data_IF_747988758574
#
_entry.id   IF_747988758574
#
_cell.length_a   1.000
_cell.length_b   1.000
_cell.length_c   1.000
_cell.angle_alpha   90.00
_cell.angle_beta   90.00
_cell.angle_gamma   90.00
#
_symmetry.space_group_name_H-M   'P 1'
#
loop_
_entity.id
_entity.type
_entity.pdbx_description
1 polymer ?
#
# COMPACT_ATOMS: atom_id res chain seq x y z
N UNK A 1 -33.45 -18.16 38.44
CA UNK A 1 -32.14 -18.00 38.25
C UNK A 1 -31.56 -16.46 38.23
N UNK A 2 -30.83 -16.56 39.61
CA UNK A 2 -30.15 -15.05 39.55
C UNK A 2 -29.10 -14.62 38.66
N UNK A 3 -28.95 -14.37 37.81
CA UNK A 3 -27.83 -13.84 36.36
C UNK A 3 -27.41 -12.67 36.77
N UNK A 4 -26.85 -12.96 38.32
CA UNK A 4 -25.78 -11.59 38.50
C UNK A 4 -24.47 -11.91 37.63
N UNK A 5 -24.29 -11.25 36.73
CA UNK A 5 -22.98 -11.79 36.39
C UNK A 5 -21.73 -11.03 37.09
N UNK A 6 -20.53 -11.43 37.89
CA UNK A 6 -20.00 -10.68 38.43
C UNK A 6 -18.21 -10.22 37.39
N UNK A 7 -18.31 -9.19 37.46
CA UNK A 7 -17.21 -8.94 36.38
C UNK A 7 -15.62 -9.42 37.46
N UNK A 8 -14.90 -10.28 36.72
CA UNK A 8 -14.03 -10.95 37.31
C UNK A 8 -12.60 -10.01 37.27
N UNK A 9 -12.44 -9.29 36.02
CA UNK A 9 -11.44 -8.33 35.48
C UNK A 9 -11.29 -7.48 34.62
N UNK A 10 -10.94 -6.06 34.91
CA UNK A 10 -10.85 -5.28 33.79
C UNK A 10 -9.67 -5.09 33.37
N UNK A 11 -9.39 -4.53 31.69
CA UNK A 11 -8.19 -3.74 31.07
C UNK A 11 -7.76 -2.59 31.60
N UNK A 12 -7.01 -2.56 32.37
CA UNK A 12 -6.29 -1.04 32.10
C UNK A 12 -5.57 -0.26 31.40
N UNK A 13 -5.18 -0.45 30.33
CA UNK A 13 -3.80 -0.29 29.67
C UNK A 13 -4.00 -1.00 28.12
N UNK A 14 -3.32 -0.30 27.06
CA UNK A 14 -3.23 -0.56 25.83
C UNK A 14 -1.93 -0.12 25.70
N UNK A 15 -1.45 -1.86 24.62
CA UNK A 15 -0.14 -1.72 23.56
C UNK A 15 -0.71 -0.23 22.10
N UNK A 16 0.13 0.33 22.57
CA UNK A 16 0.37 1.03 21.08
C UNK A 16 1.53 1.04 19.86
N UNK A 17 1.54 0.33 19.21
CA UNK A 17 2.67 0.27 18.21
C UNK A 17 2.43 0.84 16.98
N UNK A 18 3.44 1.68 16.72
CA UNK A 18 3.37 2.53 15.33
C UNK A 18 4.59 1.84 14.79
N UNK A 19 4.56 2.41 13.09
CA UNK A 19 5.96 1.67 12.36
C UNK A 19 5.22 2.76 11.06
N UNK A 20 6.49 3.36 11.19
CA UNK A 20 6.81 4.58 10.04
C UNK A 20 6.88 3.87 8.43
N UNK A 21 7.14 2.53 8.20
CA UNK A 21 7.42 1.94 6.69
C UNK A 21 6.42 0.70 6.93
N UNK A 22 5.94 -0.02 7.31
CA UNK A 22 5.15 -0.89 7.10
C UNK A 22 4.18 -1.44 8.34
N UNK A 23 2.58 -1.49 7.90
CA UNK A 23 1.92 -2.42 8.64
C UNK A 23 2.54 -3.80 8.82
N UNK A 24 2.97 -4.44 8.04
CA UNK A 24 3.57 -5.99 8.20
C UNK A 24 4.49 -6.54 9.69
N UNK A 25 5.13 -5.39 10.25
CA UNK A 25 6.11 -5.19 11.25
C UNK A 25 5.21 -5.09 12.57
N UNK A 26 4.23 -3.91 12.43
CA UNK A 26 3.63 -4.18 13.59
C UNK A 26 2.21 -4.97 13.76
N UNK A 27 1.54 -5.44 12.35
CA UNK A 27 1.05 -6.68 12.78
C UNK A 27 1.34 -7.92 13.74
N UNK A 28 2.51 -8.58 12.78
CA UNK A 28 3.65 -8.97 13.93
C UNK A 28 3.49 -8.98 15.47
N UNK A 29 4.44 -7.91 15.27
CA UNK A 29 4.04 -7.34 16.80
C UNK A 29 2.52 -7.58 17.48
N UNK A 30 1.54 -7.34 17.01
CA UNK A 30 0.27 -7.20 17.54
C UNK A 30 -0.32 -8.52 17.89
N UNK A 31 0.11 -9.57 16.67
CA UNK A 31 -0.38 -11.19 16.96
C UNK A 31 0.26 -11.80 17.95
N UNK A 32 1.45 -11.27 18.19
CA UNK A 32 2.59 -11.87 19.33
C UNK A 32 1.58 -11.49 20.76
N UNK A 33 1.45 -10.51 20.68
CA UNK A 33 0.85 -9.71 22.05
C UNK A 33 -0.27 -10.33 21.88
N UNK A 34 -1.36 -10.57 21.11
CA UNK A 34 -2.51 -11.23 21.40
C UNK A 34 -2.57 -12.58 21.91
N UNK A 35 -1.71 -13.21 21.52
CA UNK A 35 -1.22 -14.67 21.60
C UNK A 35 -1.19 -15.07 23.23
N UNK A 36 -0.05 -13.99 23.29
CA UNK A 36 0.19 -13.57 24.87
C UNK A 36 -1.02 -13.38 26.43
N UNK A 37 -1.83 -12.58 25.31
CA UNK A 37 -3.09 -12.34 25.69
C UNK A 37 -3.93 -13.41 25.71
N UNK A 38 -4.00 -13.87 25.01
CA UNK A 38 -5.25 -15.17 24.70
C UNK A 38 -4.65 -16.72 26.26
N UNK A 39 -3.29 -16.82 25.84
CA UNK A 39 -2.78 -17.74 26.61
C UNK A 39 -3.27 -17.61 27.95
N UNK A 40 -3.13 -16.08 28.53
CA UNK A 40 -3.39 -15.93 30.19
C UNK A 40 -4.84 -15.72 30.02
N UNK A 41 -5.68 -15.25 29.36
CA UNK A 41 -6.99 -15.63 29.21
C UNK A 41 -7.72 -17.46 29.38
N UNK A 42 -7.05 -18.27 29.00
CA UNK A 42 -7.14 -19.40 29.13
C UNK A 42 -6.61 -20.05 30.26
N UNK A 43 -5.87 -19.72 31.04
CA UNK A 43 -4.75 -20.08 32.22
C UNK A 43 -6.03 -19.32 33.25
N UNK A 44 -6.59 -18.19 32.96
CA UNK A 44 -7.48 -17.45 34.05
C UNK A 44 -8.80 -18.40 33.85
N UNK A 45 -9.50 -18.16 32.82
CA UNK A 45 -10.74 -19.61 32.95
C UNK A 45 -10.50 -21.09 33.58
N UNK A 46 -9.30 -21.47 34.17
CA UNK A 46 -8.72 -23.16 34.27
C UNK A 46 -9.17 -23.84 32.97
N UNK A 47 -8.91 -23.31 32.28
CA UNK A 47 -8.95 -24.33 30.77
C UNK A 47 -7.22 -24.69 30.12
N UNK A 48 -6.31 -24.05 30.24
CA UNK A 48 -4.97 -24.21 30.38
C UNK A 48 -4.42 -23.96 31.58
N UNK A 49 -3.39 -25.35 31.81
CA UNK A 49 -3.02 -25.37 33.68
C UNK A 49 -1.58 -25.01 33.07
N UNK A 50 -0.79 -24.14 34.26
CA UNK A 50 0.35 -23.58 34.05
C UNK A 50 0.62 -22.08 33.85
N UNK A 51 1.70 -21.52 33.42
CA UNK A 51 2.32 -20.54 33.22
C UNK A 51 2.54 -20.21 31.62
N UNK A 52 2.07 -18.37 31.57
CA UNK A 52 2.09 -18.41 30.05
C UNK A 52 3.29 -18.67 29.45
N UNK A 53 3.70 -18.84 28.05
CA UNK A 53 4.77 -19.33 26.89
C UNK A 53 5.44 -18.33 27.02
N UNK A 54 6.77 -18.17 27.17
CA UNK A 54 7.70 -16.96 26.98
C UNK A 54 8.14 -17.00 25.61
N UNK A 55 7.86 -17.82 24.47
CA UNK A 55 7.53 -17.64 23.60
C UNK A 55 6.68 -17.56 22.69
N UNK A 56 6.20 -15.99 22.26
CA UNK A 56 4.55 -15.40 21.67
C UNK A 56 4.48 -16.65 20.43
N UNK A 57 5.27 -17.54 20.37
CA UNK A 57 4.67 -18.33 18.62
C UNK A 57 3.49 -18.98 18.93
N UNK A 58 2.94 -18.96 18.04
CA UNK A 58 1.43 -19.89 17.59
C UNK A 58 2.15 -20.92 17.03
N UNK A 59 3.02 -21.70 17.61
CA UNK A 59 3.67 -22.87 16.82
C UNK A 59 3.16 -23.89 17.62
N UNK A 60 3.30 -24.93 17.18
CA UNK A 60 2.44 -26.58 16.78
C UNK A 60 3.09 -27.04 18.25
N UNK A 61 3.71 -26.74 19.34
CA UNK A 61 4.64 -26.70 20.18
C UNK A 61 3.76 -26.15 21.90
N UNK A 62 3.19 -25.03 20.85
CA UNK A 62 2.26 -24.20 22.23
C UNK A 62 1.40 -24.86 22.87
N UNK A 63 0.93 -24.60 24.16
CA UNK A 63 0.32 -25.49 25.24
C UNK A 63 -1.31 -25.44 24.68
N UNK A 64 -1.39 -24.07 23.82
CA UNK A 64 -2.95 -24.45 22.96
C UNK A 64 -2.83 -24.89 21.70
N UNK A 65 -2.35 -25.79 21.10
CA UNK A 65 -1.85 -26.48 19.92
C UNK A 65 -1.91 -27.93 20.62
N UNK A 66 -1.41 -28.43 21.57
CA UNK A 66 -1.76 -29.57 22.58
C UNK A 66 -3.58 -29.99 22.65
N UNK A 67 -3.62 -29.01 23.23
CA UNK A 67 -5.49 -29.21 23.64
C UNK A 67 -5.96 -29.12 22.29
N UNK A 68 -5.45 -28.26 21.16
CA UNK A 68 -6.32 -28.11 19.93
C UNK A 68 -5.81 -28.32 18.82
N UNK A 69 -5.24 -29.47 18.23
CA UNK A 69 -4.42 -29.16 17.09
C UNK A 69 -4.58 -28.14 16.20
N UNK A 70 -3.95 -27.90 15.43
CA UNK A 70 -4.08 -27.01 14.76
C UNK A 70 -4.63 -25.54 14.64
N UNK A 71 -4.95 -25.16 15.74
CA UNK A 71 -5.27 -24.05 16.39
C UNK A 71 -4.12 -22.89 15.91
N UNK A 72 -2.92 -22.78 16.31
CA UNK A 72 -2.12 -22.37 15.99
C UNK A 72 -2.06 -21.77 14.45
N UNK A 73 -2.24 -22.71 13.80
CA UNK A 73 -2.14 -22.40 11.91
C UNK A 73 -3.76 -21.54 12.02
N UNK A 74 -4.88 -21.64 12.64
CA UNK A 74 -5.88 -20.96 11.74
C UNK A 74 -5.72 -19.83 12.45
N UNK A 75 -5.11 -19.78 14.25
CA UNK A 75 -4.70 -17.96 14.58
C UNK A 75 -3.90 -17.34 13.59
N UNK A 76 -3.12 -17.74 13.02
CA UNK A 76 -1.75 -17.32 11.82
C UNK A 76 -2.66 -17.15 10.94
N UNK A 77 -3.26 -17.41 10.56
CA UNK A 77 -4.02 -17.51 9.56
C UNK A 77 -5.46 -16.14 9.05
N UNK A 78 -6.07 -16.20 10.70
CA UNK A 78 -6.69 -15.04 11.18
C UNK A 78 -6.00 -13.59 11.01
N UNK A 79 -4.74 -13.54 11.77
CA UNK A 79 -3.74 -12.97 11.82
C UNK A 79 -3.06 -11.85 10.49
N UNK A 80 -2.91 -13.04 9.25
CA UNK A 80 -3.07 -13.27 7.91
C UNK A 80 -3.91 -12.19 7.44
N UNK A 81 -5.15 -12.37 7.50
CA UNK A 81 -6.38 -11.71 6.63
C UNK A 81 -6.41 -10.57 7.56
N UNK A 82 -6.24 -10.15 8.60
CA UNK A 82 -6.52 -9.46 9.66
C UNK A 82 -5.43 -7.76 8.56
N UNK A 83 -3.73 -8.69 8.45
CA UNK A 83 -3.31 -7.51 7.59
C UNK A 83 -3.72 -7.63 6.13
N UNK A 84 -4.23 -8.32 5.86
CA UNK A 84 -4.95 -7.99 4.08
C UNK A 84 -5.54 -7.41 4.12
N UNK A 85 -6.60 -6.97 5.05
CA UNK A 85 -8.07 -6.26 5.37
C UNK A 85 -7.09 -4.55 5.51
N UNK A 86 -6.29 -4.39 6.51
CA UNK A 86 -5.50 -3.31 6.90
C UNK A 86 -4.85 -2.83 5.78
N UNK A 87 -4.41 -3.45 5.08
CA UNK A 87 -3.46 -3.34 4.32
C UNK A 87 -4.38 -2.12 3.34
N UNK A 88 -5.73 -2.94 2.61
CA UNK A 88 -6.21 -2.36 2.05
C UNK A 88 -6.63 -1.13 2.11
N UNK A 89 -7.31 -0.95 3.19
CA UNK A 89 -8.06 0.55 3.64
C UNK A 89 -6.51 1.13 3.50
N UNK A 90 -5.30 1.07 3.99
CA UNK A 90 -3.88 1.69 4.04
C UNK A 90 -3.59 2.33 2.15
N UNK A 91 -3.47 0.86 1.70
CA UNK A 91 -3.07 1.10 0.29
C UNK A 91 -3.37 0.70 -0.74
N UNK A 92 -4.99 0.57 -0.92
CA UNK A 92 -5.83 -0.41 -1.54
C UNK A 92 -5.27 -1.63 -2.36
N UNK A 93 -4.59 -2.28 -1.72
CA UNK A 93 -3.70 -3.35 -1.84
C UNK A 93 -3.73 -4.78 -1.13
N UNK A 94 -3.75 -5.76 -0.98
CA UNK A 94 -3.59 -7.10 -0.04
C UNK A 94 -2.26 -6.45 0.42
N UNK A 95 -1.77 -7.46 1.73
CA UNK A 95 -0.68 -7.46 2.30
C UNK A 95 0.62 -7.76 1.38
N UNK A 96 1.91 -7.69 1.56
CA UNK A 96 3.06 -7.86 0.76
C UNK A 96 3.04 -9.48 2.05
N UNK A 97 3.52 -10.12 0.88
CA UNK A 97 4.68 -11.56 2.13
C UNK A 97 3.88 -12.18 2.84
N UNK A 98 2.11 -12.09 2.47
CA UNK A 98 1.16 -13.03 3.24
C UNK A 98 1.40 -14.58 3.21
N UNK A 99 2.69 -15.30 2.03
CA UNK A 99 2.39 -16.71 2.02
C UNK A 99 3.69 -17.00 3.34
N UNK A 100 4.75 -15.37 3.31
CA UNK A 100 5.68 -16.13 4.53
C UNK A 100 4.69 -15.79 6.00
N UNK A 101 3.62 -15.37 6.16
CA UNK A 101 2.81 -15.33 7.33
C UNK A 101 2.16 -16.31 7.71
N UNK A 102 1.50 -16.49 6.52
CA UNK A 102 0.92 -17.94 6.59
C UNK A 102 1.49 -19.44 6.76
N UNK A 103 2.95 -19.59 6.08
CA UNK A 103 3.44 -20.60 6.02
C UNK A 103 4.85 -21.05 6.35
N UNK A 104 4.95 -19.33 6.49
CA UNK A 104 6.63 -19.50 7.18
C UNK A 104 7.45 -19.93 5.92
N UNK A 105 7.53 -20.31 4.88
CA UNK A 105 8.27 -20.32 3.45
C UNK A 105 7.78 -19.21 2.29
N UNK A 106 8.48 -18.88 1.64
CA UNK A 106 8.28 -18.21 0.50
C UNK A 106 7.77 -18.84 -0.54
N UNK A 107 7.07 -18.39 -1.35
CA UNK A 107 7.02 -19.38 -2.52
C UNK A 107 7.07 -18.45 -4.15
N UNK A 108 7.44 -18.88 -4.66
CA UNK A 108 7.59 -18.45 -6.12
C UNK A 108 6.20 -17.93 -6.54
N UNK A 109 5.20 -18.13 -6.34
CA UNK A 109 3.71 -17.48 -6.97
C UNK A 109 3.86 -16.49 -6.36
N UNK A 110 3.96 -16.32 -4.82
CA UNK A 110 4.37 -15.52 -3.75
C UNK A 110 5.15 -14.06 -4.19
N UNK A 111 5.88 -14.57 -4.71
CA UNK A 111 7.07 -13.39 -5.15
C UNK A 111 6.04 -12.55 -6.75
N UNK A 112 6.09 -13.13 -7.53
CA UNK A 112 4.99 -12.50 -8.32
C UNK A 112 3.64 -11.85 -8.11
N UNK A 113 3.26 -12.09 -7.30
CA UNK A 113 2.16 -11.29 -6.63
C UNK A 113 2.50 -10.28 -6.28
N UNK A 114 3.04 -10.67 -5.30
CA UNK A 114 3.86 -9.42 -4.53
C UNK A 114 4.55 -8.16 -5.90
N UNK A 115 5.37 -8.78 -6.40
CA UNK A 115 5.39 -7.72 -7.32
C UNK A 115 4.84 -7.07 -8.23
N UNK A 116 3.43 -7.37 -8.64
CA UNK A 116 2.44 -7.15 -8.75
C UNK A 116 1.56 -6.37 -8.05
N UNK A 117 1.15 -7.01 -7.06
CA UNK A 117 0.70 -5.61 -6.04
C UNK A 117 1.80 -4.13 -5.85
N UNK A 118 3.08 -4.38 -5.77
CA UNK A 118 3.85 -3.13 -5.45
C UNK A 118 3.55 -2.23 -6.51
N UNK A 119 3.40 -2.91 -7.66
CA UNK A 119 3.16 -1.69 -8.96
C UNK A 119 2.24 -1.01 -8.66
N UNK A 120 0.73 -1.70 -8.68
CA UNK A 120 -0.86 -1.05 -8.23
C UNK A 120 -0.35 -0.49 -7.15
N UNK A 121 0.47 -1.42 -5.80
CA UNK A 121 0.60 0.20 -4.60
C UNK A 121 1.17 1.44 -5.36
N UNK A 122 2.48 1.44 -6.16
CA UNK A 122 2.97 3.02 -6.49
C UNK A 122 2.06 3.54 -7.45
N UNK A 123 1.16 3.06 -8.39
CA UNK A 123 0.40 3.49 -9.07
C UNK A 123 -0.88 4.23 -7.81
N UNK A 124 -1.65 3.75 -7.51
CA UNK A 124 -2.27 3.93 -6.21
C UNK A 124 -2.10 5.20 -5.16
N UNK A 125 -0.23 5.32 -4.80
CA UNK A 125 0.01 5.94 -4.27
C UNK A 125 0.24 7.53 -4.54
N UNK A 126 0.55 7.35 -6.05
CA UNK A 126 1.00 8.82 -6.40
C UNK A 126 -0.11 9.22 -7.15
N UNK A 127 -0.75 8.39 -7.63
CA UNK A 127 -2.60 8.75 -8.28
C UNK A 127 -3.77 8.94 -7.79
N UNK A 128 -3.63 7.81 -6.58
CA UNK A 128 -5.14 8.16 -6.11
C UNK A 128 -4.98 8.60 -4.50
N UNK A 129 -3.73 9.19 -3.94
CA UNK A 129 -3.76 9.05 -2.22
C UNK A 129 -4.16 10.57 -1.90
N UNK A 130 -3.91 11.59 -3.08
CA UNK A 130 -4.22 13.00 -2.62
C UNK A 130 -5.67 12.37 -2.35
N UNK A 131 -6.99 12.47 -3.38
CA UNK A 131 -8.19 12.40 -3.46
C UNK A 131 -8.01 11.54 -2.07
N UNK A 132 -8.02 9.86 -1.66
CA UNK A 132 -8.16 9.52 -0.64
C UNK A 132 -8.12 10.58 0.84
N UNK A 133 -7.32 11.09 1.16
CA UNK A 133 -6.34 12.43 2.21
C UNK A 133 -7.39 13.30 1.88
N UNK A 134 -7.82 13.77 1.12
CA UNK A 134 -8.90 14.84 1.05
C UNK A 134 -10.04 14.47 1.25
N UNK A 135 -10.30 13.26 1.32
CA UNK A 135 -11.61 12.70 1.54
C UNK A 135 -12.08 12.48 2.98
N UNK A 136 -11.11 12.02 3.88
CA UNK A 136 -10.65 11.65 4.83
C UNK A 136 -10.58 12.85 5.57
N UNK A 137 -9.45 13.89 5.12
CA UNK A 137 -9.94 15.62 5.93
C UNK A 137 -11.53 16.09 5.82
N UNK A 138 -12.27 15.81 4.80
CA UNK A 138 -13.35 16.20 4.86
C UNK A 138 -14.57 15.74 5.30
N UNK A 139 -14.25 14.26 5.86
CA UNK A 139 -15.29 13.45 6.81
C UNK A 139 -14.90 13.92 8.24
N UNK A 140 -13.19 14.00 8.75
CA UNK A 140 -12.56 14.75 10.18
C UNK A 140 -13.49 16.13 10.20
N UNK A 141 -13.71 17.01 8.88
CA UNK A 141 -13.43 18.36 8.96
C UNK A 141 -12.35 18.92 9.48
N UNK A 142 -11.20 18.16 9.07
CA UNK A 142 -9.74 18.63 9.09
C UNK A 142 -9.65 19.35 7.36
N UNK A 143 -10.07 20.52 7.65
CA UNK A 143 -9.92 21.56 5.84
C UNK A 143 -9.51 22.29 6.16
N UNK A 144 -9.10 22.98 5.29
CA UNK A 144 -8.61 24.43 5.14
C UNK A 144 -9.39 24.83 3.67
N UNK A 145 -10.96 25.84 3.60
CA UNK A 145 -11.00 26.08 1.82
C UNK A 145 -10.67 27.49 1.78
N UNK A 146 -9.70 27.47 0.72
CA UNK A 146 -9.00 29.08 0.34
C UNK A 146 -9.87 29.49 -0.46
N UNK A 147 -9.97 30.82 -0.78
CA UNK A 147 -10.58 31.66 -1.97
C UNK A 147 -9.39 31.89 -2.96
N UNK A 148 -9.75 32.19 -4.36
CA UNK A 148 -8.85 32.47 -5.12
C UNK A 148 -7.95 33.09 -4.65
N UNK A 149 -8.03 34.16 -3.92
CA UNK A 149 -7.39 35.22 -3.51
C UNK A 149 -6.27 34.79 -2.14
N UNK A 150 -5.98 33.69 -1.58
CA UNK A 150 -5.79 33.05 -0.44
C UNK A 150 -5.73 33.02 0.58
N UNK A 151 -7.57 33.36 0.75
CA UNK A 151 -7.86 33.70 2.31
C UNK A 151 -8.81 32.77 2.71
N UNK A 152 -8.51 32.42 3.95
CA UNK A 152 -9.98 31.64 4.32
C UNK A 152 -11.57 31.42 4.33
N UNK A 153 -11.91 30.35 3.42
CA UNK A 153 -13.19 30.77 3.02
C UNK A 153 -13.87 29.62 3.58
N UNK A 154 -15.56 29.74 4.72
CA UNK A 154 -16.00 28.22 5.12
C UNK A 154 -16.66 27.85 4.27
N UNK A 155 -16.70 26.34 4.31
CA UNK A 155 -17.02 25.35 3.20
C UNK A 155 -18.62 25.34 3.29
N UNK A 156 -19.41 25.85 2.16
CA UNK A 156 -20.73 25.72 2.00
C UNK A 156 -20.57 24.49 1.12
N UNK A 157 -22.07 23.66 0.79
CA UNK A 157 -21.85 22.26 0.89
C UNK A 157 -21.95 21.55 -0.56
N UNK A 158 -22.33 20.73 -1.04
CA UNK A 158 -21.58 19.93 -1.84
C UNK A 158 -21.98 19.95 -3.41
N UNK A 159 -21.62 20.63 -4.27
CA UNK A 159 -21.65 21.10 -5.40
C UNK A 159 -20.69 21.92 -6.82
N UNK A 160 -19.49 22.28 -5.83
CA UNK A 160 -18.70 23.17 -6.51
C UNK A 160 -17.57 22.37 -7.48
N UNK A 161 -17.24 23.32 -8.28
CA UNK A 161 -16.35 22.52 -9.40
C UNK A 161 -14.90 22.04 -8.77
N UNK A 162 -14.22 20.79 -9.55
CA UNK A 162 -13.21 20.10 -8.74
C UNK A 162 -12.02 21.58 -9.18
N UNK A 163 -11.79 21.84 -7.74
CA UNK A 163 -10.22 22.83 -7.99
C UNK A 163 -8.68 21.53 -7.72
N UNK A 164 -8.36 21.59 -8.62
CA UNK A 164 -7.11 21.02 -9.02
C UNK A 164 -6.32 22.43 -8.39
N UNK A 165 -5.29 22.26 -7.47
CA UNK A 165 -4.67 23.32 -7.12
C UNK A 165 -4.22 24.31 -8.14
N UNK A 166 -3.66 25.43 -7.93
CA UNK A 166 -3.44 26.26 -9.12
C UNK A 166 -1.84 25.90 -8.91
N UNK A 167 -1.72 25.51 -9.54
CA UNK A 167 -0.01 24.65 -9.78
C UNK A 167 0.26 25.66 -10.94
N UNK A 168 1.56 26.80 -11.30
CA UNK A 168 1.69 27.35 -12.57
C UNK A 168 1.13 26.59 -13.61
N UNK A 169 1.10 27.42 -15.07
CA UNK A 169 0.45 26.96 -15.94
C UNK A 169 1.61 26.12 -16.58
N UNK A 170 2.68 26.13 -16.55
CA UNK A 170 3.93 25.54 -17.13
C UNK A 170 4.03 24.34 -16.75
N UNK A 171 3.60 23.82 -15.60
CA UNK A 171 4.07 22.32 -14.86
C UNK A 171 2.54 21.52 -15.39
N UNK A 172 1.30 22.21 -15.89
CA UNK A 172 0.65 21.35 -16.10
C UNK A 172 0.47 20.96 -17.86
N UNK A 173 0.79 22.02 -18.71
CA UNK A 173 1.16 20.95 -19.89
C UNK A 173 2.21 19.91 -20.05
N UNK A 174 3.20 20.31 -18.94
CA UNK A 174 4.62 19.31 -18.80
C UNK A 174 4.18 17.93 -18.70
N UNK A 175 3.09 17.95 -17.29
CA UNK A 175 2.74 17.04 -16.62
C UNK A 175 1.87 15.88 -17.84
N UNK A 176 1.08 16.59 -18.17
CA UNK A 176 0.22 16.18 -19.54
C UNK A 176 0.85 15.08 -20.26
N UNK A 177 1.69 16.20 -21.31
CA UNK A 177 2.35 15.47 -22.25
C UNK A 177 2.73 14.86 -22.46
N UNK A 178 3.80 14.95 -21.36
CA UNK A 178 5.25 14.21 -21.25
C UNK A 178 5.13 12.63 -21.53
N UNK A 179 4.21 11.99 -20.30
CA UNK A 179 3.80 10.54 -20.26
C UNK A 179 3.14 10.05 -21.91
N UNK A 180 2.33 11.38 -22.81
CA UNK A 180 2.02 11.03 -24.19
C UNK A 180 3.63 10.78 -25.10
N UNK A 181 4.34 11.49 -24.89
CA UNK A 181 5.78 11.56 -25.97
C UNK A 181 6.45 10.43 -25.08
N UNK A 182 6.49 9.76 -24.00
CA UNK A 182 7.25 9.17 -23.60
C UNK A 182 6.73 7.68 -24.24
N UNK A 183 5.06 7.14 -24.60
CA UNK A 183 4.12 6.39 -25.01
C UNK A 183 4.80 6.16 -26.32
N UNK A 184 4.32 7.34 -27.07
CA UNK A 184 4.79 7.62 -28.40
C UNK A 184 6.11 7.05 -28.89
N UNK A 185 7.37 7.73 -28.24
CA UNK A 185 8.55 7.52 -28.66
C UNK A 185 9.06 5.93 -28.25
N UNK A 186 8.37 5.24 -26.76
CA UNK A 186 8.95 3.99 -27.06
C UNK A 186 7.63 2.85 -28.11
N UNK A 187 6.78 3.46 -28.20
CA UNK A 187 6.25 2.34 -29.44
C UNK A 187 6.58 2.60 -30.88
N UNK A 188 7.20 4.19 -31.08
CA UNK A 188 7.91 4.07 -32.79
C UNK A 188 9.79 3.20 -32.37
N UNK A 189 9.95 3.29 -30.99
CA UNK A 189 11.03 1.91 -31.03
C UNK A 189 11.41 0.58 -30.76
N UNK A 190 9.69 0.75 -30.66
CA UNK A 190 9.41 -0.86 -30.56
C UNK A 190 9.35 -1.41 -32.67
N UNK A 191 8.90 -0.59 -33.11
CA UNK A 191 8.46 -0.79 -34.47
C UNK A 191 9.98 -0.53 -35.17
N UNK A 192 10.62 0.51 -34.59
CA UNK A 192 12.53 0.48 -34.97
C UNK A 192 12.96 -1.10 -34.99
N UNK A 193 12.79 -1.16 -33.60
CA UNK A 193 13.60 -2.93 -33.74
C UNK A 193 13.08 -3.91 -34.70
N UNK A 194 11.74 -4.09 -34.42
CA UNK A 194 11.01 -5.07 -35.67
C UNK A 194 11.20 -4.87 -37.08
N UNK A 195 12.03 -3.30 -37.37
CA UNK A 195 12.11 -3.57 -38.89
C UNK A 195 13.69 -3.50 -39.00
N UNK A 196 14.39 -3.61 -38.02
CA UNK A 196 15.72 -4.07 -37.82
C UNK A 196 15.92 -5.94 -37.84
N UNK A 197 14.86 -6.80 -37.50
CA UNK A 197 14.67 -8.46 -37.62
C UNK A 197 14.18 -8.28 -38.87
N UNK A 198 13.92 -7.38 -40.28
CA UNK A 198 13.73 -7.71 -40.97
C UNK A 198 14.42 -7.99 -42.33
N UNK A 199 14.93 -8.50 -42.43
CA UNK A 199 16.76 -8.90 -43.29
C UNK A 199 16.30 -8.39 -44.90
N UNK A 200 15.33 -7.97 -45.93
CA UNK A 200 15.07 -7.67 -47.26
C UNK A 200 15.64 -6.26 -47.66
N UNK A 201 15.98 -5.55 -46.68
CA UNK A 201 16.37 -4.10 -46.89
C UNK A 201 18.24 -3.88 -46.66
N UNK A 202 18.78 -3.39 -47.87
CA UNK A 202 20.24 -2.86 -47.10
C UNK A 202 20.79 -1.86 -46.39
N UNK A 203 19.83 -0.96 -45.96
CA UNK A 203 20.38 0.05 -45.23
C UNK A 203 20.18 0.21 -44.02
N UNK A 204 21.66 -0.58 -43.42
CA UNK A 204 21.40 -0.73 -41.68
C UNK A 204 21.92 0.38 -41.25
N UNK A 205 22.38 1.51 -41.71
CA UNK A 205 23.03 2.38 -41.10
C UNK A 205 21.63 3.09 -40.62
N UNK A 206 20.87 3.44 -41.59
CA UNK A 206 19.43 4.25 -41.62
C UNK A 206 18.23 3.23 -40.84
N UNK A 207 18.53 1.70 -40.37
CA UNK A 207 17.53 1.87 -39.44
C UNK A 207 18.22 1.69 -37.70
N UNK A 208 19.76 1.68 -37.63
CA UNK A 208 20.34 1.68 -36.92
C UNK A 208 19.92 3.57 -35.92
N UNK A 209 20.23 4.41 -36.87
CA UNK A 209 20.07 5.75 -36.94
C UNK A 209 18.56 5.73 -35.96
N UNK A 210 17.30 5.46 -36.76
CA UNK A 210 15.74 5.21 -36.30
C UNK A 210 15.89 4.38 -35.02
N UNK A 211 16.64 3.57 -34.74
CA UNK A 211 16.15 2.95 -33.27
C UNK A 211 17.47 3.89 -32.12
N UNK A 212 18.43 4.30 -32.33
CA UNK A 212 19.14 5.19 -31.93
C UNK A 212 18.42 6.40 -31.13
N UNK A 213 17.72 7.09 -32.28
CA UNK A 213 16.80 8.37 -32.27
C UNK A 213 15.61 7.87 -31.69
N UNK A 214 14.92 7.19 -31.37
CA UNK A 214 13.60 6.85 -30.58
C UNK A 214 14.11 6.19 -29.30
N UNK A 215 14.61 5.12 -29.35
CA UNK A 215 15.19 4.41 -27.91
C UNK A 215 15.77 5.49 -27.55
N UNK A 216 16.54 6.68 -27.95
CA UNK A 216 17.43 7.57 -26.47
C UNK A 216 16.21 8.70 -26.34
N UNK A 217 15.35 9.13 -27.17
CA UNK A 217 14.33 10.06 -26.86
C UNK A 217 13.44 9.03 -25.71
N UNK A 218 13.16 7.71 -25.85
CA UNK A 218 12.90 7.14 -24.96
C UNK A 218 12.95 7.21 -23.52
N UNK A 219 14.15 7.09 -23.42
CA UNK A 219 15.33 7.16 -22.51
C UNK A 219 15.50 8.08 -21.18
N UNK A 220 15.02 9.70 -22.58
CA UNK A 220 15.30 10.83 -22.07
C UNK A 220 13.96 11.39 -21.60
N UNK A 221 12.92 10.86 -22.00
CA UNK A 221 11.43 11.33 -21.98
C UNK A 221 11.58 10.32 -20.09
N UNK A 222 11.68 9.04 -19.97
CA UNK A 222 11.69 7.99 -18.84
C UNK A 222 12.49 8.76 -17.91
N UNK A 223 13.99 9.37 -18.11
CA UNK A 223 15.06 10.00 -16.96
C UNK A 223 14.12 11.69 -16.91
N UNK A 224 13.21 12.33 -18.06
CA UNK A 224 12.60 13.45 -17.64
C UNK A 224 11.38 13.33 -16.18
N UNK A 225 10.62 12.45 -16.61
CA UNK A 225 9.09 12.05 -15.64
C UNK A 225 9.76 11.13 -14.20
N UNK A 226 10.84 10.80 -14.54
CA UNK A 226 11.48 10.34 -13.17
C UNK A 226 12.39 11.90 -12.44
N UNK A 227 12.71 12.29 -12.74
CA UNK A 227 13.17 13.62 -12.42
C UNK A 227 11.92 14.56 -11.65
N UNK A 228 10.86 14.70 -12.46
CA UNK A 228 9.92 15.66 -11.94
C UNK A 228 8.69 14.77 -11.66
N UNK A 229 8.87 13.34 -11.18
CA UNK A 229 8.27 12.76 -10.38
C UNK A 229 7.35 13.02 -9.93
N UNK A 230 7.70 14.00 -8.52
CA UNK A 230 6.60 14.67 -7.69
C UNK A 230 5.59 15.24 -8.04
N UNK A 231 6.01 15.90 -9.48
CA UNK A 231 4.79 16.74 -10.42
C UNK A 231 3.97 15.69 -10.68
N UNK A 232 3.88 14.61 -10.84
CA UNK A 232 2.79 13.49 -10.86
C UNK A 232 2.07 13.11 -10.01
N UNK A 233 2.64 13.54 -9.06
CA UNK A 233 1.79 12.85 -7.41
C UNK A 233 0.59 13.66 -7.44
N UNK A 234 -0.53 12.79 -7.45
CA UNK A 234 -1.79 13.42 -6.45
C UNK A 234 -1.38 14.14 -5.01
N UNK A 235 -1.34 14.80 -4.95
CA UNK A 235 -1.18 16.14 -3.66
C UNK A 235 -2.56 16.01 -2.68
N UNK A 236 -2.66 15.87 -0.92
CA UNK A 236 -3.88 16.39 -1.16
C UNK A 236 -4.02 17.91 -0.51
N UNK A 237 -5.47 18.25 -1.11
CA UNK A 237 -5.43 19.63 -1.45
C UNK A 237 -6.40 20.56 -0.56
N UNK A 238 -6.54 20.17 0.64
CA UNK A 238 -7.42 20.92 2.09
C UNK A 238 -6.78 20.94 2.98
N UNK A 239 -5.27 20.10 2.96
CA UNK A 239 -4.34 20.31 4.00
C UNK A 239 -2.91 20.17 3.67
N UNK A 240 -2.31 21.07 2.57
CA UNK A 240 -1.02 21.64 1.81
C UNK A 240 -0.43 21.39 3.35
N UNK A 241 0.49 20.53 3.28
CA UNK A 241 1.47 20.71 4.32
C UNK A 241 2.35 21.92 4.54
#
# INVERSE_FOLDING_TARGET
MNNSATIITRQTGTFRSNCIDCLDRTNVIQSMLSWCALEQAMIEIGILQGTVSRTADASTTSPLSHLWPGFGFRFKSIWANNADYCSLQYTGTPALKTDFTRTGKRTFYGILMDGYYSIIRYYLNNFNDGFRQDSMHLLLGQYKVMDVNGNLKPLHGPGGPPRRRLKNSDSEWFTQFLPLVFSFTLAMSCIACDGLSNPKQSHWTEKATYVLFWGGASVLSALAIFAYGDDFVDHPRFCPD
#
